data_IF_418589709263
#
_entry.id   IF_418589709263
#
_cell.length_a   1.000
_cell.length_b   1.000
_cell.length_c   1.000
_cell.angle_alpha   90.00
_cell.angle_beta   90.00
_cell.angle_gamma   90.00
#
_symmetry.space_group_name_H-M   'P 1'
#
loop_
_entity.id
_entity.type
_entity.pdbx_description
1 polymer ?
#
# COMPACT_ATOMS: atom_id res chain seq x y z
N UNK A 1 -77.81 25.94 -4.75
CA UNK A 1 -76.41 25.40 -5.08
C UNK A 1 -75.56 25.42 -4.49
N UNK A 2 -74.97 25.17 -3.91
CA UNK A 2 -73.53 25.05 -3.19
C UNK A 2 -72.22 25.71 -3.19
N UNK A 3 -72.19 27.50 -3.54
CA UNK A 3 -70.46 27.99 -3.79
C UNK A 3 -69.92 27.07 -2.77
N UNK A 4 -70.56 27.29 -1.34
CA UNK A 4 -69.36 27.04 -0.19
C UNK A 4 -68.74 25.34 -0.51
N UNK A 5 -69.37 24.26 -1.05
CA UNK A 5 -69.27 23.12 -1.45
C UNK A 5 -67.83 22.94 -2.18
N UNK A 6 -67.69 24.02 -3.32
CA UNK A 6 -67.01 24.16 -4.25
C UNK A 6 -66.01 24.38 -4.18
N UNK A 7 -65.60 25.64 -2.48
CA UNK A 7 -65.10 26.32 -2.04
C UNK A 7 -63.31 25.21 -1.56
N UNK A 8 -64.63 24.34 -0.87
CA UNK A 8 -64.05 23.64 0.11
C UNK A 8 -62.86 22.68 -0.41
N UNK A 9 -63.62 22.11 -1.89
CA UNK A 9 -63.32 20.90 -2.39
C UNK A 9 -61.67 21.64 -3.16
N UNK A 10 -62.08 23.12 -3.25
CA UNK A 10 -60.71 23.14 -4.24
C UNK A 10 -59.67 23.53 -3.46
N UNK A 11 -60.02 24.13 -2.03
CA UNK A 11 -58.79 23.93 -0.92
C UNK A 11 -58.45 22.29 -0.29
N UNK A 12 -58.90 21.46 -0.45
CA UNK A 12 -58.86 20.09 -0.38
C UNK A 12 -57.66 19.58 -1.39
N UNK A 13 -57.85 20.11 -2.96
CA UNK A 13 -57.32 19.62 -3.81
C UNK A 13 -55.79 20.00 -4.00
N UNK A 14 -55.67 21.47 -3.42
CA UNK A 14 -54.02 22.60 -3.17
C UNK A 14 -53.49 21.84 -2.09
N UNK A 15 -54.24 21.67 -0.93
CA UNK A 15 -53.73 20.99 0.31
C UNK A 15 -52.70 19.92 -0.08
N UNK A 16 -53.47 18.84 -0.78
CA UNK A 16 -53.16 17.42 -1.50
C UNK A 16 -52.04 17.73 -2.73
N UNK A 17 -52.38 18.58 -3.46
CA UNK A 17 -51.07 18.69 -4.22
C UNK A 17 -49.73 19.58 -3.74
N UNK A 18 -50.03 20.11 -3.02
CA UNK A 18 -48.94 20.82 -2.23
C UNK A 18 -48.08 19.67 -1.08
N UNK A 19 -48.63 18.95 -0.30
CA UNK A 19 -48.05 17.50 0.29
C UNK A 19 -47.40 17.11 -0.74
N UNK A 20 -47.57 16.76 -1.63
CA UNK A 20 -47.37 15.36 -2.67
C UNK A 20 -45.81 16.14 -3.65
N UNK A 21 -46.16 17.63 -3.29
CA UNK A 21 -44.38 18.05 -4.11
C UNK A 21 -43.83 18.30 -2.58
N UNK A 22 -43.95 18.33 -1.55
CA UNK A 22 -42.95 18.70 -1.04
C UNK A 22 -42.68 17.25 -0.23
N UNK A 23 -43.70 15.95 -0.69
CA UNK A 23 -42.90 15.09 -0.31
C UNK A 23 -41.99 14.30 -1.52
N UNK A 24 -42.46 14.65 -2.57
CA UNK A 24 -41.57 14.31 -3.76
C UNK A 24 -40.07 15.18 -3.64
N UNK A 25 -39.92 16.61 -3.27
CA UNK A 25 -38.71 16.70 -3.41
C UNK A 25 -38.09 16.46 -2.19
N UNK A 26 -38.64 15.85 -0.65
CA UNK A 26 -38.06 15.24 0.29
C UNK A 26 -37.10 13.83 -0.20
N UNK A 27 -38.29 13.14 -1.22
CA UNK A 27 -37.62 11.76 -1.67
C UNK A 27 -36.30 12.17 -2.21
N UNK A 28 -36.19 13.26 -3.40
CA UNK A 28 -35.47 13.41 -4.58
C UNK A 28 -34.16 13.53 -3.38
N UNK A 29 -33.90 14.69 -2.55
CA UNK A 29 -33.42 15.70 -1.95
C UNK A 29 -32.58 13.99 -1.05
N UNK A 30 -33.07 13.25 -0.51
CA UNK A 30 -32.74 11.97 0.31
C UNK A 30 -31.71 10.79 -0.72
N UNK A 31 -32.63 10.68 -1.85
CA UNK A 31 -31.42 10.58 -2.83
C UNK A 31 -30.55 10.81 -3.68
N UNK A 32 -30.55 12.09 -3.60
CA UNK A 32 -29.15 12.55 -3.80
C UNK A 32 -27.95 12.67 -2.66
N UNK A 33 -28.67 12.82 -1.96
CA UNK A 33 -27.53 12.86 -0.78
C UNK A 33 -26.87 11.49 -0.30
N UNK A 34 -27.79 10.42 -0.36
CA UNK A 34 -27.49 8.95 0.03
C UNK A 34 -26.49 8.42 -1.71
N UNK A 35 -26.75 8.78 -2.27
CA UNK A 35 -26.05 8.78 -3.57
C UNK A 35 -24.05 9.51 -3.80
N UNK A 36 -24.54 10.72 -2.99
CA UNK A 36 -23.02 11.62 -3.04
C UNK A 36 -22.51 10.67 -1.81
N UNK A 37 -23.08 10.11 -0.36
CA UNK A 37 -22.23 9.46 0.58
C UNK A 37 -21.85 8.21 -0.23
N UNK A 38 -22.50 7.61 -0.61
CA UNK A 38 -22.46 6.01 -1.12
C UNK A 38 -21.00 6.27 -1.82
N UNK A 39 -20.94 7.76 -2.93
CA UNK A 39 -19.84 7.66 -3.81
C UNK A 39 -18.84 7.89 -3.45
N UNK A 40 -18.62 8.77 -2.02
CA UNK A 40 -17.76 9.61 -1.26
C UNK A 40 -16.95 8.18 -0.43
N UNK A 41 -17.54 7.36 -0.06
CA UNK A 41 -17.47 5.90 0.68
C UNK A 41 -16.53 5.42 -0.05
N UNK A 42 -17.50 5.00 -1.18
CA UNK A 42 -16.74 4.12 -2.25
C UNK A 42 -15.49 4.48 -2.74
N UNK A 43 -14.91 5.70 -2.78
CA UNK A 43 -13.96 6.39 -3.36
C UNK A 43 -12.74 7.22 -1.94
N UNK A 44 -12.89 6.71 -1.16
CA UNK A 44 -12.47 6.95 0.45
C UNK A 44 -12.04 4.84 0.51
N UNK A 45 -12.60 4.30 0.14
CA UNK A 45 -12.09 2.77 0.29
C UNK A 45 -11.09 1.96 -1.20
N UNK A 46 -11.84 2.87 -1.85
CA UNK A 46 -10.69 2.30 -3.09
C UNK A 46 -9.42 3.20 -2.39
N UNK A 47 -9.24 4.65 -2.38
CA UNK A 47 -8.20 5.54 -2.09
C UNK A 47 -7.11 4.59 -0.67
N UNK A 48 -7.94 4.16 0.33
CA UNK A 48 -7.44 3.53 0.91
C UNK A 48 -6.65 2.13 0.95
N UNK A 49 -7.38 1.32 0.01
CA UNK A 49 -7.00 -0.19 -1.03
C UNK A 49 -5.54 0.35 -1.12
N UNK A 50 -5.75 1.03 -1.97
CA UNK A 50 -4.67 1.66 -3.01
C UNK A 50 -3.32 2.21 -1.95
N UNK A 51 -3.56 1.94 -0.71
CA UNK A 51 -2.00 2.72 0.21
C UNK A 51 -1.42 1.75 0.49
N UNK A 52 -1.55 0.34 -0.44
CA UNK A 52 -0.57 -0.88 -0.19
C UNK A 52 0.81 -0.52 0.03
N UNK A 53 1.30 -0.02 1.03
CA UNK A 53 2.56 0.40 1.27
C UNK A 53 3.01 -0.93 1.06
N UNK A 54 4.30 -1.07 -0.03
CA UNK A 54 5.82 -1.66 -0.29
C UNK A 54 6.83 -1.37 1.07
N UNK A 55 6.58 -2.09 1.85
CA UNK A 55 7.65 -1.89 3.46
C UNK A 55 8.49 -2.88 2.97
N UNK A 56 9.61 -2.38 2.06
CA UNK A 56 10.55 -3.23 2.09
C UNK A 56 11.18 -3.35 3.85
N UNK A 57 11.31 -4.48 4.47
CA UNK A 57 11.67 -4.53 5.83
C UNK A 57 13.21 -4.26 6.04
N UNK A 58 13.67 -2.69 6.38
CA UNK A 58 15.23 -2.16 6.80
C UNK A 58 15.22 -1.35 8.06
N UNK A 59 15.59 -1.41 8.28
CA UNK A 59 15.84 -1.03 9.82
C UNK A 59 15.49 0.59 9.92
N UNK A 60 15.91 1.23 8.54
CA UNK A 60 15.87 2.75 8.54
C UNK A 60 14.87 3.17 7.57
N UNK A 61 13.76 3.67 7.28
CA UNK A 61 12.95 4.15 6.41
C UNK A 61 12.57 5.24 5.58
N UNK A 62 12.60 5.44 4.57
CA UNK A 62 12.43 6.87 3.97
C UNK A 62 11.22 7.06 3.11
N UNK A 63 10.86 7.76 3.39
CA UNK A 63 9.37 8.21 2.80
C UNK A 63 9.91 8.35 1.32
N UNK A 64 10.32 8.85 0.22
CA UNK A 64 10.75 9.30 -0.83
C UNK A 64 11.20 8.45 -1.57
N UNK A 65 12.51 7.32 -0.88
CA UNK A 65 13.19 6.60 -1.44
C UNK A 65 14.19 5.99 -0.14
N UNK A 66 14.58 4.52 -0.03
CA UNK A 66 15.78 3.94 1.04
C UNK A 66 16.43 3.10 0.21
N UNK A 67 17.67 3.67 0.65
CA UNK A 67 18.91 3.00 0.28
C UNK A 67 19.69 2.65 1.44
N UNK A 68 19.38 1.67 1.90
CA UNK A 68 20.56 1.02 3.24
C UNK A 68 21.18 -0.95 2.92
N UNK A 69 22.32 -0.05 3.86
CA UNK A 69 23.34 -1.95 3.67
C UNK A 69 23.30 -1.84 5.15
N UNK A 70 23.08 -3.15 5.93
CA UNK A 70 23.26 -3.14 7.41
C UNK A 70 23.78 -4.54 7.18
N UNK A 71 24.29 -5.20 8.71
CA UNK A 71 24.62 -6.79 8.66
C UNK A 71 24.09 -7.15 9.83
N UNK A 72 23.51 -8.72 9.06
CA UNK A 72 22.74 -9.65 10.14
C UNK A 72 23.51 -10.38 11.28
N UNK A 73 24.89 -11.40 10.73
CA UNK A 73 25.21 -11.94 10.81
C UNK A 73 27.04 -11.60 10.90
N UNK A 74 27.74 -12.08 11.91
CA UNK A 74 29.46 -11.96 11.51
C UNK A 74 29.63 -12.68 12.61
N UNK A 75 30.21 -14.05 12.10
CA UNK A 75 31.31 -14.75 12.87
C UNK A 75 32.45 -14.47 12.99
N UNK A 76 32.87 -13.32 12.73
CA UNK A 76 34.08 -13.13 12.58
C UNK A 76 34.93 -12.09 14.03
N UNK A 77 35.40 -12.38 14.58
CA UNK A 77 36.06 -12.04 16.29
C UNK A 77 36.27 -9.97 15.10
N UNK A 78 35.66 -9.13 15.85
CA UNK A 78 35.96 -8.04 15.66
C UNK A 78 37.35 -7.35 16.48
N UNK A 79 38.43 -7.72 15.37
CA UNK A 79 39.68 -7.42 15.54
C UNK A 79 40.99 -9.16 14.88
N UNK A 80 40.70 -9.31 14.20
CA UNK A 80 41.39 -10.28 13.36
C UNK A 80 42.01 -9.29 12.27
N UNK A 81 43.35 -9.96 12.40
CA UNK A 81 43.96 -9.43 11.66
C UNK A 81 43.89 -9.74 10.06
N UNK A 82 43.21 -8.74 9.13
CA UNK A 82 43.74 -8.47 7.61
C UNK A 82 43.56 -9.90 6.64
N UNK A 83 43.31 -9.48 5.87
CA UNK A 83 42.37 -10.27 4.58
C UNK A 83 42.97 -11.47 4.01
N UNK A 84 42.54 -12.83 4.24
CA UNK A 84 42.32 -13.50 3.27
C UNK A 84 41.34 -12.75 2.19
N UNK A 85 41.65 -12.70 1.08
CA UNK A 85 40.66 -12.52 0.16
C UNK A 85 38.89 -12.96 0.10
N UNK A 86 37.99 -12.41 1.38
CA UNK A 86 36.78 -13.04 1.08
C UNK A 86 36.04 -13.03 0.20
N UNK A 87 35.27 -13.73 -0.77
CA UNK A 87 34.71 -13.74 -1.81
C UNK A 87 33.80 -13.27 -1.07
N UNK A 88 33.07 -12.32 -2.11
CA UNK A 88 31.08 -11.87 -2.16
C UNK A 88 30.37 -12.67 -3.08
N UNK A 89 29.43 -13.06 -2.80
CA UNK A 89 28.12 -13.88 -3.25
C UNK A 89 26.71 -12.68 -3.35
N UNK A 90 26.02 -12.35 -3.35
CA UNK A 90 25.22 -11.17 -3.93
C UNK A 90 23.54 -12.05 -4.56
N UNK A 91 22.92 -12.13 -4.29
CA UNK A 91 21.14 -12.40 -4.41
C UNK A 91 20.45 -11.57 -4.10
N UNK A 92 19.41 -11.35 -4.96
CA UNK A 92 18.62 -9.79 -4.80
C UNK A 92 17.19 -10.54 -5.32
N UNK A 93 16.03 -9.99 -5.24
CA UNK A 93 14.76 -10.01 -5.44
C UNK A 93 14.04 -8.40 -5.32
N UNK A 94 13.36 -8.25 -6.66
CA UNK A 94 12.81 -7.28 -6.86
C UNK A 94 11.44 -6.74 -6.67
N UNK A 95 10.70 -6.16 -6.46
CA UNK A 95 9.76 -5.57 -6.27
C UNK A 95 9.05 -4.09 -7.63
N UNK A 96 7.54 -4.88 -7.79
CA UNK A 96 7.30 -3.09 -8.45
C UNK A 96 5.83 -2.96 -8.07
N UNK A 97 5.66 -1.84 -7.60
CA UNK A 97 4.53 -0.94 -7.20
C UNK A 97 3.87 -1.87 -5.97
N UNK A 98 5.12 -2.72 -5.05
CA UNK A 98 4.23 -3.67 -4.57
C UNK A 98 3.18 -4.98 -4.89
N UNK A 99 3.13 -5.33 -6.29
CA UNK A 99 2.22 -5.79 -6.77
C UNK A 99 2.95 -7.32 -7.21
N UNK A 100 4.20 -6.95 -7.91
CA UNK A 100 4.67 -7.88 -8.27
C UNK A 100 6.41 -7.95 -8.03
N UNK A 101 6.80 -9.09 -7.18
CA UNK A 101 8.15 -9.51 -6.75
C UNK A 101 8.42 -11.09 -6.97
N UNK A 102 9.63 -10.48 -7.45
CA UNK A 102 10.33 -11.80 -8.09
C UNK A 102 11.70 -11.78 -7.66
N UNK A 103 12.41 -13.34 -7.83
CA UNK A 103 13.75 -13.55 -7.47
C UNK A 103 13.71 -14.28 -6.09
N UNK A 104 15.24 -14.40 -5.94
CA UNK A 104 15.68 -15.23 -5.04
C UNK A 104 16.86 -14.30 -4.32
N UNK A 105 16.62 -13.76 -2.64
CA UNK A 105 17.22 -13.01 -1.86
C UNK A 105 17.71 -14.31 -0.50
N UNK A 106 18.19 -15.35 -1.12
CA UNK A 106 18.31 -16.41 0.03
C UNK A 106 20.32 -16.54 0.40
N UNK A 107 20.05 -16.55 1.41
CA UNK A 107 21.77 -16.33 1.68
C UNK A 107 22.38 -17.86 1.01
N UNK A 108 21.62 -18.81 0.44
CA UNK A 108 22.08 -19.88 -0.50
C UNK A 108 21.90 -19.54 -1.63
N UNK A 109 21.44 -18.69 -2.35
CA UNK A 109 21.51 -18.30 -3.65
C UNK A 109 22.83 -17.27 -3.87
N UNK A 110 23.15 -16.47 -2.51
CA UNK A 110 24.14 -15.74 -2.45
C UNK A 110 25.43 -16.25 -2.39
N UNK A 111 25.48 -17.68 -1.88
CA UNK A 111 26.31 -18.72 -1.42
C UNK A 111 26.74 -18.80 -2.99
N UNK A 112 26.27 -19.29 -3.66
CA UNK A 112 26.25 -20.14 -5.05
C UNK A 112 26.57 -19.39 -6.08
N UNK A 113 25.84 -17.37 -5.96
CA UNK A 113 27.02 -16.88 -7.01
C UNK A 113 28.25 -16.60 -6.14
N UNK A 114 28.23 -16.30 -5.35
CA UNK A 114 29.87 -15.91 -4.59
C UNK A 114 30.76 -17.22 -4.96
N UNK A 115 30.13 -18.52 -5.32
CA UNK A 115 31.17 -20.18 -4.93
C UNK A 115 31.41 -19.67 -3.77
N UNK A 116 30.63 -19.68 -2.47
CA UNK A 116 31.12 -19.37 -1.08
C UNK A 116 30.79 -20.77 -0.05
N UNK A 117 32.05 -22.02 0.38
CA UNK A 117 31.94 -22.41 1.29
C UNK A 117 31.58 -22.57 2.22
N UNK A 118 32.22 -21.81 2.81
CA UNK A 118 32.12 -21.21 4.23
C UNK A 118 31.96 -19.84 4.62
N UNK A 119 30.65 -19.34 5.35
CA UNK A 119 29.88 -18.22 5.39
C UNK A 119 30.74 -17.16 6.32
N UNK A 120 31.56 -15.70 6.49
CA UNK A 120 31.99 -15.80 7.88
C UNK A 120 31.00 -14.04 7.98
N UNK A 121 30.43 -13.68 7.01
CA UNK A 121 29.52 -12.71 7.51
C UNK A 121 28.21 -12.66 6.31
N UNK A 122 27.06 -12.07 6.68
CA UNK A 122 25.82 -12.04 6.31
C UNK A 122 25.24 -10.13 6.19
N UNK A 123 25.20 -10.12 5.09
CA UNK A 123 25.04 -8.35 5.33
C UNK A 123 23.50 -8.12 3.86
N UNK A 124 22.80 -7.23 4.29
CA UNK A 124 21.34 -7.05 3.67
C UNK A 124 21.34 -5.72 3.19
N UNK A 125 21.04 -5.37 1.84
CA UNK A 125 20.57 -4.34 1.41
C UNK A 125 19.07 -3.71 0.66
N UNK A 126 18.23 -2.84 1.37
CA UNK A 126 17.70 -2.65 0.74
C UNK A 126 17.50 -1.07 -0.21
N UNK A 127 16.79 -1.43 -1.43
CA UNK A 127 17.00 0.05 -2.03
C UNK A 127 15.42 -0.13 -2.65
N UNK A 128 14.82 1.40 -2.16
CA UNK A 128 13.27 1.49 -2.38
C UNK A 128 13.33 2.68 -3.08
N UNK A 129 12.68 3.48 -4.45
CA UNK A 129 12.14 4.65 -5.04
C UNK A 129 11.15 4.80 -5.33
N UNK A 130 10.17 5.97 -4.28
CA UNK A 130 8.93 6.39 -4.27
C UNK A 130 7.81 5.37 -4.01
N UNK A 131 8.48 4.06 -3.80
CA UNK A 131 7.38 2.58 -3.63
C UNK A 131 7.07 2.14 -4.63
N UNK A 132 7.81 2.80 -6.18
CA UNK A 132 7.22 1.72 -7.36
C UNK A 132 8.43 1.25 -7.68
N UNK A 133 9.60 1.10 -7.23
CA UNK A 133 10.64 -0.26 -7.67
C UNK A 133 11.01 -0.46 -5.80
N UNK A 134 11.30 -1.91 -5.84
CA UNK A 134 11.80 -2.16 -4.42
C UNK A 134 12.62 -3.15 -4.83
N UNK A 135 14.24 -3.29 -3.83
CA UNK A 135 15.41 -4.18 -4.63
C UNK A 135 15.77 -4.30 -2.87
N UNK A 136 15.54 -6.18 -2.85
CA UNK A 136 16.12 -6.21 -1.86
C UNK A 136 17.86 -7.45 -2.16
N UNK A 137 18.55 -7.45 -1.22
CA UNK A 137 19.37 -8.08 -1.48
C UNK A 137 20.20 -8.51 -0.22
N UNK A 138 20.49 -10.18 -0.14
CA UNK A 138 21.69 -11.18 0.65
C UNK A 138 22.72 -10.44 0.04
N UNK A 139 23.75 -10.60 0.85
CA UNK A 139 24.98 -9.89 0.61
C UNK A 139 25.88 -11.18 2.14
N UNK A 140 26.80 -12.27 1.13
CA UNK A 140 27.08 -13.18 1.87
C UNK A 140 29.10 -13.39 1.33
N UNK A 141 29.73 -13.09 2.37
CA UNK A 141 31.27 -13.10 2.67
C UNK A 141 31.82 -14.17 3.25
N UNK A 142 32.83 -14.83 2.54
CA UNK A 142 33.13 -15.95 2.79
C UNK A 142 34.69 -16.49 1.86
N UNK A 143 34.38 -17.58 1.84
CA UNK A 143 35.57 -18.64 1.69
C UNK A 143 35.44 -19.62 0.68
#
# INVERSE_FOLDING_TARGET
MNYKQNEDALKEQFADKHSLEYAATRIIKRRDVAMRTSSVLGLTILAAGLSGCMIVDSPIKGVLGTEVIWGDIATGEAGSPAPVALKEGKACANSILGLLARGDASVRAAKVNGKITEVTSVDHSARNLLNIVGEWCTIVKGH
#
